data_IF_372109755327
#
_entry.id   IF_372109755327
#
_cell.length_a   1.000
_cell.length_b   1.000
_cell.length_c   1.000
_cell.angle_alpha   90.00
_cell.angle_beta   90.00
_cell.angle_gamma   90.00
#
_symmetry.space_group_name_H-M   'P 1'
#
loop_
_entity.id
_entity.type
_entity.pdbx_description
1 polymer ?
#
# COMPACT_ATOMS: atom_id res chain seq x y z
N UNK A 1 5.93 15.16 -5.78
CA UNK A 1 6.16 13.49 -5.50
C UNK A 1 4.75 13.06 -5.22
N UNK A 2 4.09 12.00 -6.22
CA UNK A 2 2.85 11.27 -6.53
C UNK A 2 2.91 10.38 -5.44
N UNK A 3 1.90 11.08 -4.23
CA UNK A 3 1.93 10.05 -3.03
C UNK A 3 0.60 9.26 -3.06
N UNK A 4 -0.08 8.51 -4.03
CA UNK A 4 -1.26 7.72 -4.44
C UNK A 4 -1.38 7.10 -3.55
N UNK A 5 -0.56 6.02 -3.12
CA UNK A 5 -1.00 5.08 -2.06
C UNK A 5 -1.36 5.55 -0.57
N UNK A 6 0.04 6.49 -0.37
CA UNK A 6 -0.68 7.39 0.91
C UNK A 6 -1.96 7.93 1.00
N UNK A 7 -2.29 8.88 0.58
CA UNK A 7 -3.62 9.54 -0.12
C UNK A 7 -4.85 9.09 -0.42
N UNK A 8 -4.75 7.48 -0.94
CA UNK A 8 -5.80 6.15 -0.73
C UNK A 8 -5.99 5.92 0.77
N UNK A 9 -5.37 5.55 1.15
CA UNK A 9 -5.47 4.83 2.33
C UNK A 9 -5.76 6.22 3.66
N UNK A 10 -5.00 7.44 2.99
CA UNK A 10 -5.22 8.86 4.51
C UNK A 10 -7.12 8.72 4.35
N UNK A 11 -7.32 9.15 3.12
CA UNK A 11 -8.97 9.10 2.75
C UNK A 11 -9.94 8.08 3.28
N UNK A 12 -9.39 6.76 3.39
CA UNK A 12 -10.21 5.48 3.69
C UNK A 12 -9.86 5.77 5.17
N UNK A 13 -8.84 5.93 6.02
CA UNK A 13 -9.06 6.14 7.27
C UNK A 13 -9.66 6.87 8.06
N UNK A 14 -9.53 8.22 6.99
CA UNK A 14 -10.92 9.61 7.42
C UNK A 14 -12.07 8.77 7.50
N UNK A 15 -12.45 8.48 6.04
CA UNK A 15 -13.73 7.98 6.07
C UNK A 15 -13.80 6.55 6.97
N UNK A 16 -13.32 5.85 7.76
CA UNK A 16 -13.49 5.16 8.54
C UNK A 16 -13.99 5.73 9.75
N UNK A 17 -13.29 6.80 10.18
CA UNK A 17 -13.30 7.86 11.49
C UNK A 17 -12.37 6.94 12.27
N UNK A 18 -10.68 6.76 11.81
CA UNK A 18 -9.86 5.95 12.48
C UNK A 18 -9.09 7.27 12.35
N UNK A 19 -8.26 7.01 13.67
CA UNK A 19 -7.57 8.37 13.79
C UNK A 19 -6.09 7.79 13.84
N UNK A 20 -4.77 8.43 13.14
CA UNK A 20 -3.76 7.67 13.30
C UNK A 20 -3.16 6.73 14.33
N UNK A 21 -3.50 7.28 15.81
CA UNK A 21 -3.01 6.56 16.62
C UNK A 21 -3.68 5.30 17.18
N UNK A 22 -5.13 5.26 16.10
CA UNK A 22 -5.69 3.79 16.52
C UNK A 22 -5.37 2.83 15.36
N UNK A 23 -4.97 3.77 14.30
CA UNK A 23 -4.96 2.72 12.90
C UNK A 23 -3.13 2.24 13.22
N UNK A 24 -2.44 2.72 14.03
CA UNK A 24 -1.13 2.73 14.66
C UNK A 24 -1.24 1.38 15.28
N UNK A 25 -2.06 0.98 16.69
CA UNK A 25 -2.56 0.53 17.22
C UNK A 25 -3.33 -0.84 16.86
N UNK A 26 -3.97 -0.83 15.69
CA UNK A 26 -4.60 -1.74 15.03
C UNK A 26 -3.87 -2.73 14.68
N UNK A 27 -2.85 -1.47 13.20
CA UNK A 27 -1.71 -2.61 12.69
C UNK A 27 -0.66 -2.99 13.17
N UNK A 28 -0.17 -2.66 14.29
CA UNK A 28 1.03 -2.83 14.82
C UNK A 28 2.08 -2.18 14.74
N UNK A 29 1.97 -1.03 13.41
CA UNK A 29 2.80 0.17 13.27
C UNK A 29 3.25 1.01 14.03
N UNK A 30 4.48 1.55 14.41
CA UNK A 30 4.57 2.73 15.12
C UNK A 30 3.67 4.08 14.67
N UNK A 31 3.48 4.59 15.69
CA UNK A 31 2.69 5.99 15.37
C UNK A 31 3.72 6.67 14.10
N UNK A 32 4.80 6.63 14.68
CA UNK A 32 6.22 7.73 13.95
C UNK A 32 6.66 7.00 12.50
N UNK A 33 6.02 5.57 12.39
CA UNK A 33 6.15 5.24 10.89
C UNK A 33 5.03 5.46 10.34
N UNK A 34 3.55 5.71 11.08
CA UNK A 34 2.06 5.76 10.16
C UNK A 34 2.67 7.62 9.89
N UNK A 35 2.63 8.24 10.13
CA UNK A 35 2.89 9.81 10.99
C UNK A 35 3.81 10.01 9.16
N UNK A 36 5.22 10.05 8.90
CA UNK A 36 5.95 9.92 8.19
C UNK A 36 5.18 9.33 6.60
N UNK A 37 4.96 7.93 6.98
CA UNK A 37 4.23 7.70 5.70
C UNK A 37 2.95 8.64 4.60
N UNK A 38 2.26 9.22 6.02
CA UNK A 38 0.50 9.60 5.62
C UNK A 38 1.36 11.23 4.97
N UNK A 39 2.52 11.56 5.60
CA UNK A 39 3.86 12.85 5.13
C UNK A 39 3.83 12.70 3.90
N UNK A 40 4.85 11.69 3.87
CA UNK A 40 6.01 11.38 2.60
C UNK A 40 5.80 10.38 1.99
N UNK A 41 5.02 9.55 2.07
CA UNK A 41 4.61 8.18 1.23
C UNK A 41 5.83 7.09 1.42
N UNK A 42 6.56 7.37 1.92
CA UNK A 42 7.49 6.37 2.80
C UNK A 42 7.18 5.38 3.42
N UNK A 43 7.24 4.13 3.34
CA UNK A 43 7.03 2.71 4.29
C UNK A 43 7.62 1.59 3.98
N UNK A 44 8.26 0.74 4.54
CA UNK A 44 8.49 -0.04 4.01
C UNK A 44 7.10 -1.25 3.89
N UNK A 45 7.30 -2.44 2.98
CA UNK A 45 6.49 -3.02 2.36
C UNK A 45 5.67 -3.62 3.71
N UNK A 46 6.28 -4.42 5.04
CA UNK A 46 6.01 -5.65 5.17
C UNK A 46 4.66 -4.16 6.12
N UNK A 47 5.29 -2.58 6.51
CA UNK A 47 4.21 -1.97 7.23
C UNK A 47 3.28 -1.85 6.13
N UNK A 48 3.38 -1.58 5.22
CA UNK A 48 2.30 -0.94 4.19
C UNK A 48 1.26 -2.23 4.38
N UNK A 49 1.38 -3.53 4.37
CA UNK A 49 1.16 -4.65 4.28
C UNK A 49 0.17 -4.93 5.56
N UNK A 50 0.65 -4.59 6.90
CA UNK A 50 0.23 -4.54 7.77
C UNK A 50 -1.22 -2.90 7.81
N UNK A 51 -0.83 -2.45 7.72
CA UNK A 51 -1.97 -1.24 7.26
C UNK A 51 -3.01 -1.49 6.76
N UNK A 52 -2.82 -2.01 5.28
CA UNK A 52 -4.02 -2.63 4.26
C UNK A 52 -4.50 -4.38 5.28
N UNK A 53 -4.24 -4.85 5.66
CA UNK A 53 -4.94 -5.46 6.48
C UNK A 53 -6.09 -4.95 7.80
N UNK A 54 -5.16 -3.98 8.57
CA UNK A 54 -5.88 -3.12 9.82
C UNK A 54 -7.24 -2.09 8.77
N UNK A 55 -7.06 -1.93 7.89
CA UNK A 55 -8.41 -1.07 6.75
C UNK A 55 -9.19 -2.09 6.31
N UNK A 56 -8.77 -3.38 6.47
CA UNK A 56 -9.67 -4.71 5.47
C UNK A 56 -9.27 -3.87 3.85
N UNK A 57 -7.71 -4.01 3.28
CA UNK A 57 -7.55 -3.80 2.20
C UNK A 57 -6.82 -4.61 1.58
N UNK A 58 -6.78 -5.88 1.84
CA UNK A 58 -5.81 -7.06 1.80
C UNK A 58 -5.69 -7.60 0.38
N UNK A 59 -6.83 -7.54 -0.05
CA UNK A 59 -6.71 -8.14 -1.53
C UNK A 59 -6.74 -6.92 -2.79
N UNK A 60 -6.95 -5.46 -2.17
CA UNK A 60 -6.60 -4.33 -3.11
C UNK A 60 -4.57 -4.16 -3.31
N UNK A 61 -3.92 -4.54 -2.17
CA UNK A 61 -2.47 -4.81 -2.61
C UNK A 61 -2.36 -6.16 -3.49
N UNK A 62 -3.22 -7.08 -3.44
CA UNK A 62 -2.58 -8.05 -4.31
C UNK A 62 -3.00 -7.92 -5.90
N UNK A 63 -4.08 -6.80 -6.55
CA UNK A 63 -4.30 -6.12 -7.66
C UNK A 63 -3.35 -5.16 -7.61
N UNK A 64 -2.34 -4.83 -7.04
CA UNK A 64 -1.28 -3.89 -7.10
C UNK A 64 -0.57 -3.74 -8.44
N UNK A 65 -0.35 -4.79 -9.02
CA UNK A 65 0.79 -5.29 -10.08
C UNK A 65 -0.18 -6.34 -11.01
N UNK A 66 -1.47 -6.17 -11.06
CA UNK A 66 -2.07 -7.18 -11.99
C UNK A 66 -2.01 -6.08 -13.58
N UNK A 67 -1.95 -5.07 -13.97
CA UNK A 67 -1.95 -4.59 -14.54
C UNK A 67 -0.79 -3.60 -15.45
N UNK A 68 0.54 -4.31 -15.25
CA UNK A 68 1.86 -4.32 -15.78
C UNK A 68 2.40 -4.74 -17.34
N UNK A 69 1.80 -3.79 -18.12
CA UNK A 69 1.79 -4.02 -19.57
C UNK A 69 3.52 -4.81 -19.77
N UNK A 70 3.72 -5.54 -21.14
CA UNK A 70 4.82 -6.28 -21.91
C UNK A 70 5.28 -4.53 -22.26
N UNK A 71 6.39 -4.65 -22.29
CA UNK A 71 7.58 -3.65 -22.96
C UNK A 71 8.45 -3.92 -23.64
N UNK A 72 8.25 -4.78 -24.50
CA UNK A 72 8.67 -5.79 -25.84
C UNK A 72 8.20 -7.41 -25.92
N UNK A 73 8.60 -7.26 -26.96
CA UNK A 73 8.02 -9.15 -27.72
C UNK A 73 9.30 -9.68 -26.69
N UNK A 74 10.44 -9.76 -26.45
CA UNK A 74 11.30 -10.46 -25.75
C UNK A 74 10.50 -10.91 -24.51
N UNK A 75 10.08 -9.88 -23.65
CA UNK A 75 9.74 -9.73 -22.16
C UNK A 75 8.55 -10.91 -22.45
N UNK A 76 7.29 -10.85 -23.36
CA UNK A 76 6.53 -12.13 -23.84
C UNK A 76 7.79 -13.41 -24.03
N UNK A 77 8.02 -13.86 -24.96
CA UNK A 77 9.19 -15.15 -25.10
C UNK A 77 9.64 -15.14 -23.76
N UNK A 78 9.98 -14.27 -23.13
CA UNK A 78 10.81 -14.85 -22.02
C UNK A 78 9.91 -15.73 -21.16
N UNK A 79 8.42 -14.83 -20.75
CA UNK A 79 7.47 -15.48 -20.22
C UNK A 79 7.02 -16.88 -19.77
N UNK A 80 7.17 -17.24 -21.45
CA UNK A 80 6.65 -18.43 -22.04
C UNK A 80 7.95 -19.64 -21.78
N UNK A 81 9.02 -19.44 -21.59
CA UNK A 81 10.03 -20.52 -21.53
C UNK A 81 10.03 -20.96 -20.32
N UNK A 82 9.19 -21.07 -19.38
CA UNK A 82 9.06 -21.48 -18.23
C UNK A 82 8.69 -22.94 -17.51
#
# INVERSE_FOLDING_TARGET
>A
MNNDIAQKIVRLRKRKKITQKQLAARSGVSLGSLKRFEQSGEISLQSLKKIAIALDMENELEGLFDNVPFASIEEVINEQTK
#
